data_IF_304684247390
#
_entry.id   IF_304684247390
#
_cell.length_a   1.000
_cell.length_b   1.000
_cell.length_c   1.000
_cell.angle_alpha   90.00
_cell.angle_beta   90.00
_cell.angle_gamma   90.00
#
_symmetry.space_group_name_H-M   'P 1'
#
loop_
_entity.id
_entity.type
_entity.pdbx_description
1 polymer ?
#
# COMPACT_ATOMS: atom_id res chain seq x y z
N UNK A 1 7.87 17.77 -1.38
CA UNK A 1 7.62 18.29 -0.53
C UNK A 1 6.12 18.63 -1.32
N UNK A 2 5.43 18.24 -2.55
CA UNK A 2 4.01 18.24 -2.59
C UNK A 2 3.44 17.68 -2.09
N UNK A 3 3.57 16.10 -1.67
CA UNK A 3 2.87 15.28 -0.70
C UNK A 3 2.40 15.91 0.35
N UNK A 4 3.65 16.77 1.63
CA UNK A 4 3.25 17.67 2.41
C UNK A 4 2.54 18.34 2.42
N UNK A 5 2.75 19.42 1.21
CA UNK A 5 1.73 20.75 1.23
C UNK A 5 0.56 20.22 0.57
N UNK A 6 0.20 19.29 -0.27
CA UNK A 6 -0.71 18.67 -0.06
C UNK A 6 -1.98 18.17 1.43
N UNK A 7 -1.24 18.00 2.09
CA UNK A 7 -1.84 17.21 3.60
C UNK A 7 -1.45 15.88 4.16
N UNK A 8 -0.36 15.14 2.89
CA UNK A 8 0.00 13.83 3.82
C UNK A 8 0.65 14.29 4.50
N UNK A 9 0.59 13.32 5.90
CA UNK A 9 1.22 13.26 7.13
C UNK A 9 2.22 11.70 7.43
N UNK A 10 1.16 10.68 6.88
CA UNK A 10 1.80 9.33 6.81
C UNK A 10 2.74 9.03 5.41
N UNK A 11 3.95 8.30 5.71
CA UNK A 11 5.10 7.90 4.65
C UNK A 11 4.91 6.68 4.73
N UNK A 12 5.12 5.92 4.13
CA UNK A 12 5.60 4.73 3.90
C UNK A 12 6.86 4.07 3.40
N UNK A 13 8.11 3.83 3.29
CA UNK A 13 9.41 3.61 2.73
C UNK A 13 9.75 1.73 3.52
N UNK A 14 10.75 1.81 2.81
CA UNK A 14 11.88 0.56 3.28
C UNK A 14 12.99 0.82 3.03
N UNK A 15 14.25 0.18 3.94
CA UNK A 15 15.77 0.93 3.65
C UNK A 15 16.03 0.21 1.54
N UNK A 16 15.27 -1.15 1.30
CA UNK A 16 15.20 -1.85 0.13
C UNK A 16 14.92 -0.81 -1.24
N UNK A 17 14.25 -0.22 -0.90
CA UNK A 17 13.48 1.09 -1.67
C UNK A 17 14.09 2.17 -1.76
N UNK A 18 15.48 2.22 -1.64
CA UNK A 18 16.36 3.70 -1.73
C UNK A 18 15.83 5.07 -1.59
N UNK A 19 14.72 5.24 -0.93
CA UNK A 19 13.85 6.96 -0.88
C UNK A 19 13.78 7.44 0.17
N UNK A 20 14.60 6.53 1.23
CA UNK A 20 14.44 7.23 2.71
C UNK A 20 15.15 8.42 2.62
N UNK A 21 16.36 8.64 2.31
CA UNK A 21 17.22 9.80 2.09
C UNK A 21 16.65 10.91 1.26
N UNK A 22 15.83 10.78 0.38
CA UNK A 22 14.99 11.63 -0.09
C UNK A 22 13.67 12.27 0.78
N UNK A 23 13.30 11.54 1.57
CA UNK A 23 12.01 11.67 2.50
C UNK A 23 12.65 12.36 3.36
N UNK A 24 13.82 11.62 4.01
CA UNK A 24 14.09 12.27 5.25
C UNK A 24 14.63 13.78 5.04
N UNK A 25 15.23 14.35 3.62
CA UNK A 25 15.67 15.92 3.31
C UNK A 25 14.18 16.66 3.10
N UNK A 26 13.14 15.53 2.39
CA UNK A 26 11.64 16.56 2.12
C UNK A 26 10.86 16.93 4.31
N UNK A 27 11.26 15.72 4.98
CA UNK A 27 10.42 16.13 5.91
C UNK A 27 11.29 17.16 7.05
N UNK A 28 12.95 17.38 6.81
CA UNK A 28 13.57 18.47 7.17
C UNK A 28 12.93 19.62 6.26
N UNK A 29 13.12 19.78 5.35
CA UNK A 29 12.42 21.01 4.75
C UNK A 29 11.32 21.50 5.16
N UNK A 30 10.29 20.68 5.31
CA UNK A 30 8.55 20.39 5.78
C UNK A 30 8.20 21.07 7.30
N UNK A 31 9.90 21.05 8.19
CA UNK A 31 9.59 21.75 9.42
C UNK A 31 9.59 23.37 9.43
N UNK A 32 9.67 23.95 8.42
CA UNK A 32 9.20 25.46 7.94
C UNK A 32 7.72 25.51 7.79
N UNK A 33 7.10 24.66 7.35
CA UNK A 33 4.98 23.99 7.03
C UNK A 33 4.53 23.66 8.04
N UNK A 34 5.34 22.26 8.65
CA UNK A 34 4.26 21.84 9.57
C UNK A 34 4.93 22.37 11.23
N UNK A 35 4.20 22.21 12.44
CA UNK A 35 4.08 22.19 13.25
C UNK A 35 5.49 21.72 14.04
N UNK A 36 5.06 20.20 13.85
CA UNK A 36 6.86 20.03 14.85
C UNK A 36 6.47 18.61 13.66
N UNK A 37 7.66 17.70 14.08
CA UNK A 37 7.80 15.99 13.55
C UNK A 37 7.22 15.43 14.18
N UNK A 38 6.31 15.69 15.21
CA UNK A 38 5.01 14.87 15.39
C UNK A 38 3.50 14.33 14.93
N UNK A 39 3.63 15.71 13.85
CA UNK A 39 2.60 15.73 12.77
C UNK A 39 2.96 15.05 11.57
N UNK A 40 3.99 14.20 11.06
CA UNK A 40 4.24 13.55 10.54
C UNK A 40 4.80 11.82 11.19
N UNK A 41 3.98 10.92 10.41
CA UNK A 41 3.88 9.22 10.57
C UNK A 41 5.36 8.69 9.39
N UNK A 42 6.19 8.11 10.15
CA UNK A 42 7.06 7.78 8.61
C UNK A 42 7.12 5.50 9.27
N UNK A 43 6.45 4.88 8.47
CA UNK A 43 7.30 4.01 7.78
C UNK A 43 8.31 3.46 7.42
N UNK A 44 9.16 2.66 8.30
CA UNK A 44 10.46 2.10 7.43
C UNK A 44 10.49 0.51 7.49
N UNK A 45 10.86 -0.33 7.04
CA UNK A 45 10.76 -1.88 6.77
C UNK A 45 12.24 -2.17 6.84
N UNK A 46 12.94 -3.11 7.91
CA UNK A 46 14.17 -3.77 7.71
C UNK A 46 14.31 -4.96 6.56
N UNK A 47 15.02 -4.53 5.86
CA UNK A 47 15.05 -5.89 4.82
C UNK A 47 15.87 -6.95 5.28
N UNK A 48 15.40 -8.24 4.47
CA UNK A 48 16.02 -9.58 5.06
C UNK A 48 17.01 -9.88 5.10
N UNK A 49 18.29 -8.76 4.53
CA UNK A 49 19.76 -9.35 4.29
C UNK A 49 19.95 -8.89 6.11
N UNK A 50 18.83 -7.58 6.68
CA UNK A 50 19.94 -7.35 8.06
C UNK A 50 19.16 -7.98 8.42
N UNK A 51 17.95 -9.06 8.45
CA UNK A 51 17.49 -9.53 10.08
C UNK A 51 18.36 -10.75 10.03
N UNK A 52 19.52 -10.13 11.18
CA UNK A 52 20.37 -11.35 12.29
C UNK A 52 19.16 -11.45 13.20
N UNK A 53 19.37 -12.80 13.84
CA UNK A 53 18.84 -13.63 15.09
C UNK A 53 19.23 -12.72 16.48
N UNK A 54 19.53 -11.77 16.19
CA UNK A 54 20.14 -10.77 17.76
C UNK A 54 18.84 -10.06 17.78
N UNK A 55 18.28 -9.75 16.76
CA UNK A 55 17.12 -9.00 16.77
C UNK A 55 15.89 -9.32 17.82
N UNK A 56 15.55 -8.61 19.16
CA UNK A 56 14.43 -9.31 19.90
C UNK A 56 13.46 -8.85 19.35
N UNK A 57 12.17 -9.77 19.34
CA UNK A 57 11.18 -9.68 18.89
C UNK A 57 10.21 -8.66 19.12
N UNK A 58 9.84 -7.87 18.64
CA UNK A 58 8.37 -6.49 19.40
C UNK A 58 7.44 -7.09 20.03
N UNK A 59 7.32 -7.09 21.28
CA UNK A 59 6.40 -7.06 22.61
C UNK A 59 5.03 -7.79 21.39
N UNK A 60 4.77 -8.14 22.10
CA UNK A 60 3.17 -8.84 21.43
C UNK A 60 2.33 -8.45 22.19
N UNK A 61 1.95 -7.26 22.33
CA UNK A 61 1.19 -6.50 22.69
C UNK A 61 -0.50 -6.47 21.63
N UNK A 62 -1.63 -6.98 22.47
CA UNK A 62 -2.87 -7.99 21.55
C UNK A 62 -3.27 -7.03 20.53
N UNK A 63 -3.06 -5.95 20.19
CA UNK A 63 -4.05 -5.20 19.48
C UNK A 63 -3.35 -5.52 18.12
N UNK A 64 -2.99 -5.61 16.95
CA UNK A 64 -2.40 -5.32 16.12
C UNK A 64 -3.15 -4.62 14.63
N UNK A 65 -2.74 -3.82 14.27
CA UNK A 65 -2.86 -2.56 13.38
C UNK A 65 -2.77 -2.81 11.70
N UNK A 66 -3.37 -3.79 10.95
CA UNK A 66 -2.87 -3.80 9.35
C UNK A 66 -3.49 -2.56 8.85
N UNK A 67 -1.90 -2.88 7.87
CA UNK A 67 -1.99 -1.64 6.68
C UNK A 67 -1.91 -2.36 5.38
N UNK A 68 -2.58 -1.68 4.52
CA UNK A 68 -2.57 -2.32 3.00
C UNK A 68 -1.48 -1.67 2.06
N UNK A 69 -0.92 -2.71 1.75
CA UNK A 69 0.00 -2.40 0.47
C UNK A 69 -0.65 -2.72 -0.62
N UNK A 70 -0.11 -1.96 -1.99
CA UNK A 70 -0.52 -2.19 -2.73
C UNK A 70 -2.57 -2.01 -2.85
N UNK A 71 -2.82 -1.22 -2.57
CA UNK A 71 -4.56 -1.60 -2.58
C UNK A 71 -5.40 -1.18 -3.58
N UNK A 72 -4.49 -0.76 -5.06
CA UNK A 72 -4.82 -0.17 -5.97
C UNK A 72 -3.86 -2.00 -7.48
N UNK A 73 -3.85 -2.42 -6.33
CA UNK A 73 -3.07 -3.43 -7.26
C UNK A 73 -1.83 -3.27 -7.88
N UNK A 74 -0.80 -4.34 -8.13
CA UNK A 74 0.17 -4.05 -8.92
C UNK A 74 0.67 -3.24 -9.94
N UNK A 75 -0.53 -2.27 -10.18
CA UNK A 75 -0.31 -1.51 -11.24
C UNK A 75 0.72 -0.22 -11.82
N UNK A 76 1.69 -1.23 -12.94
CA UNK A 76 2.82 -0.39 -13.35
C UNK A 76 3.94 -1.43 -12.61
N UNK A 77 4.52 -2.41 -12.13
CA UNK A 77 5.39 -2.66 -11.48
C UNK A 77 6.22 -4.03 -12.38
N UNK A 78 4.97 -4.74 -12.76
CA UNK A 78 5.59 -5.76 -13.72
C UNK A 78 5.04 -5.86 -15.45
N UNK A 79 5.22 -6.36 -16.33
CA UNK A 79 4.49 -7.50 -17.66
C UNK A 79 3.83 -8.13 -16.80
N UNK A 80 3.74 -8.96 -16.07
CA UNK A 80 3.13 -10.11 -15.61
C UNK A 80 1.91 -9.20 -15.10
N UNK A 81 2.13 -8.31 -14.38
CA UNK A 81 0.51 -7.89 -13.99
C UNK A 81 -0.70 -7.78 -14.56
N UNK A 82 -0.54 -7.76 -16.17
CA UNK A 82 -1.80 -7.59 -17.22
C UNK A 82 -2.42 -7.92 -17.13
N UNK A 83 -2.75 -8.97 -16.91
CA UNK A 83 -4.07 -9.91 -17.81
C UNK A 83 -5.21 -10.15 -16.66
N UNK A 84 -5.31 -9.10 -15.48
CA UNK A 84 -6.89 -9.43 -14.38
C UNK A 84 -8.07 -8.27 -14.97
N UNK A 85 -7.86 -7.67 -16.09
CA UNK A 85 -8.58 -6.18 -15.52
C UNK A 85 -9.92 -6.28 -16.47
N UNK A 86 -10.47 -7.31 -16.51
CA UNK A 86 -11.51 -7.41 -16.82
C UNK A 86 -13.11 -7.10 -15.50
N UNK A 87 -12.71 -8.14 -14.73
CA UNK A 87 -13.98 -8.29 -13.95
C UNK A 87 -13.96 -7.51 -12.69
N UNK A 88 -12.43 -7.09 -12.15
CA UNK A 88 -12.08 -6.18 -11.28
C UNK A 88 -12.45 -4.62 -11.80
N UNK A 89 -12.08 -4.00 -13.29
CA UNK A 89 -12.35 -2.73 -13.81
C UNK A 89 -14.02 -2.95 -13.67
N UNK A 90 -14.42 -3.30 -14.10
CA UNK A 90 -15.99 -3.43 -14.24
C UNK A 90 -16.72 -3.50 -12.97
N UNK A 91 -16.44 -4.21 -12.38
CA UNK A 91 -17.23 -4.14 -10.68
C UNK A 91 -16.76 -2.54 -9.96
N UNK A 92 -15.94 -1.96 -9.90
CA UNK A 92 -15.45 -0.76 -9.24
C UNK A 92 -15.49 0.50 -9.95
N UNK A 93 -15.21 0.57 -11.39
CA UNK A 93 -15.43 1.51 -12.43
C UNK A 93 -17.45 2.09 -11.89
N UNK A 94 -17.70 0.98 -12.19
CA UNK A 94 -19.11 1.61 -11.86
C UNK A 94 -19.59 2.57 -11.12
N UNK A 95 -19.59 2.04 -9.51
CA UNK A 95 -19.52 2.87 -8.24
C UNK A 95 -18.64 3.95 -8.43
N UNK A 96 -17.09 3.89 -8.94
CA UNK A 96 -17.02 5.41 -9.18
C UNK A 96 -17.11 6.25 -10.10
N UNK A 97 -17.78 5.60 -11.26
CA UNK A 97 -18.34 6.76 -12.14
C UNK A 97 -19.67 7.30 -11.47
N UNK A 98 -20.30 6.05 -10.79
CA UNK A 98 -21.88 6.43 -9.90
C UNK A 98 -21.58 8.01 -9.26
N UNK A 99 -20.43 8.03 -8.53
CA UNK A 99 -20.19 9.32 -7.13
C UNK A 99 -19.31 10.12 -8.14
N UNK A 100 -18.80 10.22 -9.29
CA UNK A 100 -18.12 11.08 -9.48
C UNK A 100 -16.80 11.24 -8.79
N UNK A 101 -16.17 9.72 -8.42
CA UNK A 101 -14.73 9.42 -8.09
C UNK A 101 -14.15 8.46 -8.84
N UNK A 102 -12.96 8.78 -8.75
CA UNK A 102 -11.59 8.07 -8.85
C UNK A 102 -11.15 6.68 -8.63
N UNK A 103 -11.03 5.42 -9.72
CA UNK A 103 -10.23 4.10 -8.88
C UNK A 103 -9.31 4.61 -7.56
N UNK A 104 -8.33 5.12 -7.41
CA UNK A 104 -7.62 5.37 -6.49
C UNK A 104 -8.61 5.90 -4.86
N UNK A 105 -9.64 6.04 -4.97
CA UNK A 105 -10.14 6.70 -4.15
C UNK A 105 -11.34 6.08 -3.51
N UNK A 106 -11.73 4.88 -4.41
CA UNK A 106 -12.33 3.25 -3.67
C UNK A 106 -11.70 2.64 -3.05
N UNK A 107 -10.81 2.35 -3.32
CA UNK A 107 -9.37 1.59 -2.81
C UNK A 107 -8.90 1.95 -1.36
N UNK A 108 -7.72 2.27 -1.74
CA UNK A 108 -7.59 3.15 -0.68
C UNK A 108 -5.72 4.37 -1.60
N UNK A 109 -5.70 5.16 -0.64
CA UNK A 109 -4.59 6.64 -1.62
C UNK A 109 -3.17 5.69 -1.52
N UNK A 110 -3.21 5.48 -2.94
CA UNK A 110 -1.89 4.87 -3.49
C UNK A 110 -0.63 5.49 -3.62
N UNK A 111 0.58 5.37 -3.82
CA UNK A 111 1.78 6.21 -3.96
C UNK A 111 1.55 6.78 -5.83
N UNK A 112 1.94 8.03 -5.54
CA UNK A 112 1.77 8.62 -6.61
C UNK A 112 2.94 9.76 -6.50
N UNK A 113 3.26 10.39 -7.58
CA UNK A 113 4.60 11.37 -7.95
C UNK A 113 3.57 12.21 -8.39
N UNK A 114 2.40 12.60 -8.92
CA UNK A 114 1.83 13.54 -9.36
C UNK A 114 1.27 14.17 -8.50
N UNK A 115 0.93 15.75 -8.45
CA UNK A 115 0.14 16.61 -7.49
C UNK A 115 -1.03 16.84 -7.40
N UNK A 116 -1.99 16.63 -8.36
CA UNK A 116 -3.12 16.42 -8.54
C UNK A 116 -3.85 15.04 -8.18
N UNK A 117 -3.38 14.16 -8.43
CA UNK A 117 -3.47 12.67 -8.24
C UNK A 117 -3.66 12.30 -6.72
N UNK A 118 -2.10 13.48 -6.21
CA UNK A 118 -2.01 13.05 -4.56
C UNK A 118 -3.33 13.93 -3.71
N UNK A 119 -3.76 15.15 -4.37
CA UNK A 119 -5.44 15.66 -3.64
C UNK A 119 -6.08 15.01 -3.99
N UNK A 120 -6.58 14.57 -5.05
CA UNK A 120 -7.76 13.65 -5.20
C UNK A 120 -7.64 12.08 -4.39
N UNK A 121 -6.30 11.79 -4.18
CA UNK A 121 -6.55 10.95 -3.12
C UNK A 121 -6.79 11.15 -1.46
N UNK A 122 -6.92 12.47 -1.29
CA UNK A 122 -7.47 12.66 -0.49
C UNK A 122 -8.67 13.11 0.35
N UNK A 123 -9.70 13.15 -0.56
CA UNK A 123 -10.55 13.54 -0.75
C UNK A 123 -11.67 11.91 -0.77
N UNK A 124 -11.10 11.10 0.19
CA UNK A 124 -12.09 9.77 0.35
C UNK A 124 -12.75 9.82 1.59
N UNK A 125 -12.31 10.90 2.72
CA UNK A 125 -13.06 10.80 4.05
C UNK A 125 -14.12 11.25 3.79
N UNK A 126 -14.94 12.30 2.81
CA UNK A 126 -16.37 12.73 3.01
C UNK A 126 -17.00 11.90 2.13
N UNK A 127 -17.25 10.57 1.76
CA UNK A 127 -18.73 10.16 0.98
C UNK A 127 -18.43 8.59 2.01
N UNK A 128 -19.12 7.64 1.22
CA UNK A 128 -18.76 6.45 1.95
C UNK A 128 -19.71 5.36 0.86
N UNK A 129 -19.01 4.20 0.33
CA UNK A 129 -20.11 2.93 -0.50
C UNK A 129 -20.81 2.77 0.20
N UNK A 130 -22.40 2.85 -0.22
CA UNK A 130 -23.53 2.06 0.33
C UNK A 130 -23.33 0.35 0.36
N UNK A 131 -24.56 -0.12 0.66
CA UNK A 131 -24.03 -1.61 0.71
C UNK A 131 -24.63 -2.40 -0.45
N UNK A 132 -24.83 -1.74 -1.47
CA UNK A 132 -24.79 -2.73 -2.48
C UNK A 132 -23.71 -2.73 -3.39
N UNK A 133 -22.52 -1.60 -3.26
CA UNK A 133 -21.74 -1.21 -4.00
C UNK A 133 -20.55 -1.99 -3.18
N UNK A 134 -20.78 -2.26 -1.83
CA UNK A 134 -19.95 -3.30 -0.96
C UNK A 134 -20.03 -4.67 -1.35
N UNK A 135 -21.44 -5.05 -1.18
CA UNK A 135 -21.94 -6.21 -1.92
C UNK A 135 -21.18 -6.85 -3.07
N UNK A 136 -21.04 -5.91 -3.98
CA UNK A 136 -20.46 -6.03 -5.25
C UNK A 136 -18.90 -6.65 -5.13
N UNK A 137 -18.07 -5.15 -4.61
CA UNK A 137 -16.63 -5.58 -3.92
C UNK A 137 -16.57 -7.04 -3.15
N UNK A 138 -17.67 -7.60 -2.54
CA UNK A 138 -17.29 -8.62 -1.69
C UNK A 138 -16.76 -9.79 -2.63
N UNK A 139 -17.97 -10.08 -3.90
CA UNK A 139 -17.58 -10.95 -5.16
C UNK A 139 -17.10 -10.95 -5.77
N UNK A 140 -15.82 -10.09 -5.68
CA UNK A 140 -14.83 -10.04 -6.75
C UNK A 140 -13.58 -11.35 -6.48
N UNK A 141 -13.41 -12.32 -7.22
CA UNK A 141 -12.52 -13.44 -6.90
C UNK A 141 -11.55 -12.81 -6.31
N UNK A 142 -10.82 -13.14 -5.34
CA UNK A 142 -9.75 -13.27 -4.26
C UNK A 142 -8.67 -13.86 -5.16
N UNK A 143 -7.80 -13.08 -5.08
CA UNK A 143 -6.48 -13.86 -5.43
C UNK A 143 -5.43 -13.31 -4.77
N UNK A 144 -3.89 -13.49 -4.43
CA UNK A 144 -2.49 -12.89 -4.26
C UNK A 144 -2.17 -12.06 -5.39
N UNK A 145 -1.91 -10.84 -5.55
CA UNK A 145 -1.06 -10.36 -6.50
C UNK A 145 0.22 -10.61 -6.79
N UNK A 146 0.87 -10.12 -5.00
CA UNK A 146 2.46 -10.31 -4.66
C UNK A 146 2.84 -11.96 -3.75
N UNK A 147 2.89 -12.78 -4.87
CA UNK A 147 3.10 -14.04 -4.49
C UNK A 147 4.10 -14.37 -3.52
N UNK A 148 5.59 -13.59 -3.82
CA UNK A 148 6.54 -13.93 -2.66
C UNK A 148 7.49 -15.04 -3.58
N UNK A 149 7.42 -15.61 -4.80
CA UNK A 149 7.85 -15.61 -5.71
C UNK A 149 9.56 -15.99 -5.31
N UNK A 150 9.82 -14.97 -5.32
CA UNK A 150 11.49 -14.44 -5.04
C UNK A 150 11.83 -15.04 -3.93
N UNK A 151 11.12 -15.52 -2.82
CA UNK A 151 11.54 -16.11 -1.98
C UNK A 151 11.20 -17.59 -1.73
N UNK A 152 10.96 -18.26 -2.38
CA UNK A 152 10.81 -19.90 -2.48
C UNK A 152 11.72 -20.32 -3.90
N UNK A 153 12.35 -21.11 -3.41
CA UNK A 153 13.72 -21.89 -3.91
C UNK A 153 14.06 -23.30 -3.72
N UNK A 154 14.18 -24.29 -3.85
CA UNK A 154 14.43 -25.69 -4.08
C UNK A 154 15.37 -26.22 -2.74
N UNK A 155 16.88 -25.03 -2.92
CA UNK A 155 17.47 -25.31 -1.22
C UNK A 155 17.12 -24.54 -0.58
N UNK A 156 16.23 -23.75 -0.41
CA UNK A 156 15.56 -22.55 0.33
C UNK A 156 14.73 -23.13 1.59
N UNK A 157 14.54 -22.15 2.37
CA UNK A 157 13.88 -22.51 3.64
C UNK A 157 12.09 -23.05 3.33
N UNK A 158 11.73 -22.33 1.92
CA UNK A 158 10.66 -22.28 1.04
C UNK A 158 10.52 -22.59 0.27
N UNK A 159 10.35 -24.18 -0.13
CA UNK A 159 9.87 -24.70 -0.77
C UNK A 159 9.00 -24.77 -2.06
N UNK A 160 7.46 -23.64 -1.94
CA UNK A 160 6.49 -23.70 -2.24
C UNK A 160 5.92 -22.40 -1.57
N UNK A 161 4.62 -21.78 -2.85
CA UNK A 161 4.20 -20.55 -2.23
C UNK A 161 3.52 -21.22 -1.10
N UNK A 162 2.89 -22.30 -1.00
CA UNK A 162 2.10 -22.91 0.24
C UNK A 162 2.75 -23.21 1.07
N UNK A 163 3.91 -23.60 0.96
CA UNK A 163 5.05 -23.24 2.84
C UNK A 163 5.00 -21.98 2.83
N UNK A 164 5.69 -20.80 1.90
CA UNK A 164 5.29 -19.45 2.55
C UNK A 164 4.48 -19.00 3.24
N UNK A 165 3.22 -18.99 2.91
CA UNK A 165 2.21 -18.74 3.16
C UNK A 165 0.90 -19.31 4.05
N UNK A 166 1.59 -20.73 4.42
CA UNK A 166 1.40 -21.56 5.71
C UNK A 166 -0.20 -21.90 5.21
N UNK A 167 -0.41 -22.26 3.60
CA UNK A 167 -1.46 -22.89 3.43
C UNK A 167 -2.51 -21.94 2.68
N UNK A 168 -2.29 -20.10 2.95
CA UNK A 168 -3.19 -19.34 2.50
C UNK A 168 -3.30 -19.15 1.06
N UNK A 169 -4.53 -19.38 0.10
CA UNK A 169 -4.30 -19.24 -1.41
C UNK A 169 -3.78 -17.62 -1.72
#
# INVERSE_FOLDING_TARGET
>A
MDAIEVGYHHFDTAAFYQSEQAIGRAVVQALDVIKSRDEIFITSKLWCTDASQSYSPCPQHHTQCVSAFSPLGVYGASSSATNTGIDYYTIIEDPAAAKGKTLPQIHHPARSFNKERMKQNLEIFYWELGEDEMNKINQIPQRRLYAGDFFVYEVGPYKSLHQLWDGDP
#
